data_IF_563522829287
#
_entry.id   IF_563522829287
#
_cell.length_a   1.000
_cell.length_b   1.000
_cell.length_c   1.000
_cell.angle_alpha   90.00
_cell.angle_beta   90.00
_cell.angle_gamma   90.00
#
_symmetry.space_group_name_H-M   'P 1'
#
loop_
_entity.id
_entity.type
_entity.pdbx_description
1 polymer ?
#
# COMPACT_ATOMS: atom_id res chain seq x y z
N UNK A 1 -27.45 0.76 -13.07
CA UNK A 1 -26.28 0.75 -12.01
C UNK A 1 -25.47 -0.07 -11.73
N UNK A 2 -25.41 -1.36 -12.08
CA UNK A 2 -23.85 -2.38 -12.08
C UNK A 2 -23.29 -2.31 -13.38
N UNK A 3 -23.75 -1.69 -14.87
CA UNK A 3 -23.18 -1.61 -16.26
C UNK A 3 -21.83 -0.64 -15.69
N UNK A 4 -22.62 0.65 -15.16
CA UNK A 4 -21.74 1.75 -14.85
C UNK A 4 -20.76 1.35 -13.64
N UNK A 5 -21.18 0.65 -12.69
CA UNK A 5 -19.71 0.42 -11.72
C UNK A 5 -18.19 -0.85 -12.56
N UNK A 6 -19.12 -1.61 -13.64
CA UNK A 6 -17.93 -2.57 -14.14
C UNK A 6 -17.29 -1.53 -15.03
N UNK A 7 -17.50 -0.78 -16.02
CA UNK A 7 -17.03 0.42 -16.90
C UNK A 7 -15.90 1.18 -15.52
N UNK A 8 -16.18 1.50 -14.38
CA UNK A 8 -15.43 2.41 -13.14
C UNK A 8 -14.35 1.28 -12.96
N UNK A 9 -14.30 -0.03 -12.65
CA UNK A 9 -13.85 -0.89 -12.05
C UNK A 9 -12.56 -1.19 -13.47
N UNK A 10 -13.05 -1.26 -14.66
CA UNK A 10 -12.10 -1.46 -15.84
C UNK A 10 -11.03 -0.26 -15.92
N UNK A 11 -11.94 0.19 -15.54
CA UNK A 11 -11.23 1.63 -15.90
C UNK A 11 -10.00 1.86 -14.74
N UNK A 12 -10.46 1.98 -13.19
CA UNK A 12 -9.76 1.65 -12.26
C UNK A 12 -8.43 0.36 -12.86
N UNK A 13 -8.84 -0.50 -13.05
CA UNK A 13 -7.77 -1.12 -13.32
C UNK A 13 -6.91 -1.04 -14.27
N UNK A 14 -7.23 -0.33 -15.34
CA UNK A 14 -5.84 0.04 -16.37
C UNK A 14 -5.28 0.96 -15.43
N UNK A 15 -5.84 1.98 -14.93
CA UNK A 15 -5.28 3.46 -14.51
C UNK A 15 -4.38 3.29 -13.27
N UNK A 16 -4.56 2.83 -12.44
CA UNK A 16 -4.25 2.52 -11.03
C UNK A 16 -2.49 1.82 -11.10
N UNK A 17 -2.41 0.35 -11.67
CA UNK A 17 -1.40 -0.13 -12.24
C UNK A 17 -0.36 1.24 -12.40
N UNK A 18 -0.18 1.68 -13.79
CA UNK A 18 0.39 2.85 -14.08
C UNK A 18 0.69 3.89 -13.07
N UNK A 19 -0.38 4.42 -12.51
CA UNK A 19 -0.24 5.88 -11.67
C UNK A 19 0.31 4.84 -10.54
N UNK A 20 0.58 3.32 -10.06
CA UNK A 20 1.40 3.09 -8.70
C UNK A 20 2.48 2.79 -9.41
N UNK A 21 2.87 2.76 -10.36
CA UNK A 21 4.30 1.87 -11.33
C UNK A 21 5.25 3.54 -11.27
N UNK A 22 5.02 4.12 -12.07
CA UNK A 22 5.14 5.35 -12.36
C UNK A 22 5.33 6.19 -11.02
N UNK A 23 3.97 6.20 -9.71
CA UNK A 23 4.28 6.97 -8.60
C UNK A 23 6.04 6.31 -7.76
N UNK A 24 5.48 4.93 -7.68
CA UNK A 24 7.28 4.15 -7.32
C UNK A 24 8.89 4.55 -8.17
N UNK A 25 8.29 4.70 -9.38
CA UNK A 25 9.36 4.86 -9.84
C UNK A 25 10.14 6.13 -9.49
N UNK A 26 9.14 7.52 -9.58
CA UNK A 26 8.86 8.47 -9.19
C UNK A 26 9.64 8.86 -7.93
N UNK A 27 8.89 8.54 -7.31
CA UNK A 27 9.39 8.34 -5.43
C UNK A 27 10.94 7.99 -4.84
N UNK A 28 11.06 7.07 -6.03
CA UNK A 28 12.81 6.01 -5.89
C UNK A 28 13.34 6.72 -5.99
N UNK A 29 13.70 7.37 -7.53
CA UNK A 29 14.34 7.93 -8.25
C UNK A 29 14.58 9.76 -7.30
N UNK A 30 13.41 10.12 -6.82
CA UNK A 30 13.61 11.93 -6.16
C UNK A 30 14.10 11.82 -4.72
N UNK A 31 14.09 10.16 -4.12
CA UNK A 31 14.23 9.98 -2.49
C UNK A 31 15.85 9.32 -2.62
N UNK A 32 16.24 8.88 -3.92
CA UNK A 32 17.56 7.63 -3.85
C UNK A 32 18.73 7.54 -2.72
N UNK A 33 18.79 9.57 -2.70
CA UNK A 33 20.32 9.58 -1.76
C UNK A 33 19.45 9.53 -0.50
N UNK A 34 18.04 9.11 0.01
CA UNK A 34 18.35 9.05 1.30
C UNK A 34 16.99 7.97 1.71
N UNK A 35 17.43 6.96 0.60
CA UNK A 35 16.69 5.73 0.66
C UNK A 35 16.81 4.72 1.90
N UNK A 36 17.97 4.82 2.60
CA UNK A 36 18.50 4.10 3.44
C UNK A 36 17.78 4.35 4.96
N UNK A 37 18.35 5.75 4.99
CA UNK A 37 17.72 7.01 6.07
C UNK A 37 16.32 6.96 6.26
N UNK A 38 15.57 6.78 5.05
CA UNK A 38 14.10 6.70 5.38
C UNK A 38 13.41 5.10 5.39
N UNK A 39 14.63 4.15 4.85
CA UNK A 39 13.90 2.98 5.39
C UNK A 39 13.95 2.58 7.01
N UNK A 40 15.21 2.94 7.34
CA UNK A 40 15.39 3.08 8.80
C UNK A 40 14.63 3.67 9.76
N UNK A 41 14.30 5.03 9.28
CA UNK A 41 13.00 5.58 10.37
C UNK A 41 12.03 5.08 9.48
N UNK A 42 11.22 4.33 8.98
CA UNK A 42 10.01 4.44 8.59
C UNK A 42 9.82 2.02 9.74
N UNK A 43 11.01 1.81 9.26
CA UNK A 43 11.22 0.29 9.94
C UNK A 43 11.42 0.90 11.90
N UNK A 44 12.07 1.58 11.77
CA UNK A 44 11.97 2.34 13.26
C UNK A 44 10.65 2.78 13.79
N UNK A 45 10.34 3.40 13.36
CA UNK A 45 8.69 3.52 13.85
C UNK A 45 7.74 2.51 13.85
N UNK A 46 7.86 1.35 13.28
CA UNK A 46 7.16 0.58 13.16
C UNK A 46 6.63 -0.68 14.59
N UNK A 47 5.57 -0.91 14.73
CA UNK A 47 5.49 -1.50 16.05
C UNK A 47 6.68 -2.61 16.18
N UNK A 48 7.28 -2.76 17.79
CA UNK A 48 8.29 -3.87 18.11
C UNK A 48 8.15 -4.85 17.51
N UNK A 49 7.42 -5.62 17.73
CA UNK A 49 7.26 -6.97 17.28
C UNK A 49 7.25 -6.97 15.26
N UNK A 50 7.37 -6.28 14.50
CA UNK A 50 7.06 -6.30 13.13
C UNK A 50 8.25 -5.21 12.78
N UNK A 51 9.15 -4.55 13.65
CA UNK A 51 10.14 -3.63 13.19
C UNK A 51 11.26 -4.51 12.14
N UNK A 52 11.58 -5.85 12.56
CA UNK A 52 12.65 -6.45 11.63
C UNK A 52 11.86 -6.96 10.28
N UNK A 53 10.62 -7.30 10.41
CA UNK A 53 9.94 -7.39 8.89
C UNK A 53 9.42 -6.42 7.99
N UNK A 54 9.52 -5.33 8.78
CA UNK A 54 9.54 -3.94 7.54
C UNK A 54 10.16 -3.45 7.70
N UNK A 55 11.86 -3.69 7.90
CA UNK A 55 13.03 -3.72 7.10
C UNK A 55 13.21 -4.66 6.11
N UNK A 56 12.87 -5.69 6.30
CA UNK A 56 13.19 -6.92 5.33
C UNK A 56 12.53 -6.84 4.33
N UNK A 57 10.88 -6.73 4.58
CA UNK A 57 9.97 -5.98 3.02
C UNK A 57 10.47 -5.24 2.13
N UNK A 58 11.39 -3.99 2.86
CA UNK A 58 11.43 -2.49 2.37
C UNK A 58 12.70 -2.42 1.59
N UNK A 59 14.09 -3.72 2.14
CA UNK A 59 15.13 -4.23 1.46
C UNK A 59 14.98 -5.26 0.80
N UNK A 60 14.63 -6.23 0.32
CA UNK A 60 14.78 -7.62 -0.25
C UNK A 60 13.42 -7.81 -0.82
N UNK A 61 12.23 -7.68 -0.26
CA UNK A 61 10.61 -8.29 -0.60
C UNK A 61 10.32 -7.30 -1.83
N UNK A 62 10.36 -6.21 -1.35
CA UNK A 62 9.68 -5.38 -2.67
C UNK A 62 10.19 -3.98 -2.49
N UNK A 63 9.95 -3.52 -3.60
CA UNK A 63 10.21 -1.84 -4.08
C UNK A 63 10.35 -0.81 -2.80
N UNK A 64 11.29 -0.54 -2.40
CA UNK A 64 11.43 0.02 -0.91
C UNK A 64 9.61 1.07 -0.44
N UNK A 65 9.87 1.48 -1.65
CA UNK A 65 8.27 2.67 -1.74
C UNK A 65 7.17 1.61 -1.62
N UNK A 66 6.88 0.80 -2.31
CA UNK A 66 5.79 -0.36 -2.45
C UNK A 66 6.15 -0.58 -0.96
N UNK A 67 7.28 -1.45 -0.80
CA UNK A 67 7.37 -1.85 0.80
C UNK A 67 6.85 -1.29 1.79
N UNK A 68 7.17 0.21 2.10
CA UNK A 68 6.29 1.01 3.00
C UNK A 68 5.35 1.38 3.47
N UNK A 69 4.64 0.97 2.06
CA UNK A 69 3.06 1.24 2.26
C UNK A 69 1.96 0.07 2.76
N UNK A 70 3.38 -1.12 3.47
CA UNK A 70 2.38 -2.25 4.60
C UNK A 70 1.37 -1.80 4.66
N UNK A 71 1.27 -0.62 5.87
CA UNK A 71 0.09 -0.36 6.48
C UNK A 71 -1.01 0.31 6.35
N UNK A 72 -0.90 0.97 4.89
CA UNK A 72 -1.49 1.65 4.50
C UNK A 72 -2.85 0.49 3.23
N UNK A 73 -2.10 -0.18 3.26
CA UNK A 73 -2.89 -1.38 1.92
C UNK A 73 -3.92 -1.78 3.23
N UNK A 74 -4.91 -1.64 2.44
CA UNK A 74 -6.47 -2.38 3.36
C UNK A 74 -5.67 -3.85 3.59
N UNK A 75 -5.84 -4.99 2.64
CA UNK A 75 -5.61 -6.40 2.80
C UNK A 75 -4.15 -6.71 3.74
N UNK A 76 -3.57 -6.05 3.85
CA UNK A 76 -2.36 -5.85 5.00
C UNK A 76 -3.49 -6.27 6.26
N UNK A 77 -4.11 -4.81 6.51
CA UNK A 77 -4.29 -4.60 8.20
C UNK A 77 -4.60 -6.39 8.97
N UNK A 78 -5.63 -6.73 7.90
CA UNK A 78 -5.89 -8.42 9.21
C UNK A 78 -4.56 -9.04 9.07
N UNK A 79 -3.40 -9.07 8.13
CA UNK A 79 -1.96 -9.63 8.65
C UNK A 79 -1.54 -8.88 9.52
N UNK A 80 -1.25 -7.98 9.74
CA UNK A 80 -0.89 -6.95 10.46
C UNK A 80 -1.14 -6.96 12.01
N UNK A 81 -2.48 -7.32 12.10
CA UNK A 81 -4.16 -7.49 13.34
C UNK A 81 -3.45 -8.81 13.83
N UNK A 82 -3.92 -9.51 13.41
CA UNK A 82 -3.97 -10.87 13.60
C UNK A 82 -3.25 -12.06 13.55
N UNK A 83 -2.32 -11.68 12.31
CA UNK A 83 -1.33 -12.97 12.28
C UNK A 83 -0.04 -12.02 13.48
N UNK A 84 0.68 -10.45 13.24
CA UNK A 84 1.44 -10.06 14.09
C UNK A 84 1.02 -9.45 15.24
N UNK A 85 -0.08 -9.44 15.72
CA UNK A 85 -1.21 -9.27 16.82
C UNK A 85 -0.76 -7.40 17.10
N UNK A 86 -0.30 -6.46 15.93
CA UNK A 86 -0.36 -5.65 16.40
C UNK A 86 -1.67 -4.28 16.68
N UNK A 87 -0.97 -3.77 17.77
CA UNK A 87 -2.54 -3.20 17.93
C UNK A 87 -2.93 -2.09 17.33
N UNK A 88 -4.21 -1.37 17.25
CA UNK A 88 -4.68 -0.67 16.20
C UNK A 88 -4.47 0.63 16.34
N UNK A 89 -4.16 1.26 17.42
CA UNK A 89 -3.35 2.41 18.13
C UNK A 89 -1.75 2.37 17.38
N UNK A 90 -1.53 1.22 17.15
CA UNK A 90 -0.05 1.19 16.95
C UNK A 90 -0.13 1.44 15.52
N UNK A 91 -1.03 0.47 15.06
CA UNK A 91 -0.68 0.44 13.36
C UNK A 91 -1.23 2.27 13.13
N UNK A 92 -2.25 2.78 13.96
CA UNK A 92 -2.41 4.40 13.55
C UNK A 92 -1.05 5.55 13.90
N UNK A 93 -0.83 5.01 14.74
CA UNK A 93 0.65 5.89 15.30
C UNK A 93 1.57 5.39 13.87
N UNK A 94 2.19 4.26 13.85
CA UNK A 94 2.20 4.23 12.59
C UNK A 94 2.60 4.79 10.90
N UNK A 95 1.06 4.62 11.12
CA UNK A 95 0.51 5.87 9.38
C UNK A 95 0.84 7.18 9.70
N UNK A 96 1.04 7.76 11.12
CA UNK A 96 1.33 9.35 10.89
C UNK A 96 2.75 9.36 11.27
N UNK A 97 3.63 8.47 11.97
CA UNK A 97 4.87 8.26 11.60
C UNK A 97 5.50 8.59 10.00
N UNK A 98 4.91 7.28 9.26
CA UNK A 98 5.88 7.59 7.88
C UNK A 98 4.99 8.89 7.18
N UNK A 99 3.69 9.41 7.68
CA UNK A 99 3.72 10.85 6.86
C UNK A 99 4.52 11.92 7.49
N UNK A 100 4.84 11.71 8.34
CA UNK A 100 5.89 12.62 9.04
C UNK A 100 7.03 12.36 8.57
N UNK A 101 7.41 11.13 8.21
CA UNK A 101 8.89 10.47 7.75
C UNK A 101 9.09 11.11 6.14
N UNK A 102 7.71 11.05 5.11
CA UNK A 102 8.13 11.50 3.70
C UNK A 102 7.69 12.93 3.72
N UNK A 103 6.85 13.96 4.91
CA UNK A 103 6.76 14.97 4.85
C UNK A 103 6.08 15.25 2.78
N UNK A 104 6.61 16.47 2.93
CA UNK A 104 6.30 17.17 1.72
C UNK A 104 5.89 16.12 0.54
N UNK A 105 6.58 14.80 0.19
CA UNK A 105 6.38 13.63 -0.55
C UNK A 105 5.32 12.75 -0.68
N UNK A 106 4.56 12.77 0.75
CA UNK A 106 3.76 12.00 1.60
C UNK A 106 2.28 12.35 0.70
N UNK A 107 2.12 13.26 -0.29
CA UNK A 107 0.96 13.27 -1.13
C UNK A 107 0.95 12.71 -2.10
N UNK A 108 2.26 12.41 -2.99
CA UNK A 108 2.75 11.32 -4.03
C UNK A 108 2.21 10.33 -3.62
N UNK A 109 3.00 10.09 -2.91
CA UNK A 109 2.86 8.45 -1.81
C UNK A 109 1.77 7.95 -1.90
N UNK A 110 0.76 9.07 -0.94
CA UNK A 110 -0.58 8.18 -0.82
C UNK A 110 -1.69 8.38 -1.98
N UNK A 111 -1.18 8.63 -2.93
CA UNK A 111 -2.25 8.82 -4.44
C UNK A 111 -1.36 6.93 -4.51
N UNK A 112 -0.20 7.35 -5.03
CA UNK A 112 0.74 6.40 -4.95
C UNK A 112 -0.25 4.58 -4.72
N UNK A 113 -0.03 4.93 -3.44
CA UNK A 113 -0.97 3.88 -2.96
C UNK A 113 -2.54 3.60 -2.79
N UNK A 114 -2.74 4.93 -2.83
CA UNK A 114 -4.48 4.53 -2.84
C UNK A 114 -5.12 3.76 -4.22
N UNK A 115 -4.29 3.96 -5.17
CA UNK A 115 -4.05 3.48 -6.37
C UNK A 115 -4.08 1.72 -6.23
N UNK A 116 -2.85 1.33 -5.39
CA UNK A 116 -2.91 -0.08 -5.05
C UNK A 116 -4.60 -0.66 -4.18
N UNK A 117 -4.85 0.33 -3.45
CA UNK A 117 -6.03 -0.18 -2.59
C UNK A 117 -7.07 -0.38 -3.64
N UNK A 118 -7.79 0.88 -4.65
CA UNK A 118 -8.23 0.78 -5.83
C UNK A 118 -8.26 -0.15 -7.05
N UNK A 119 -7.43 -0.39 -6.87
CA UNK A 119 -7.01 -1.68 -8.03
C UNK A 119 -7.27 -2.94 -7.60
N UNK A 120 -6.97 -3.61 -6.35
CA UNK A 120 -7.11 -4.48 -5.67
C UNK A 120 -8.71 -4.35 -5.36
N UNK A 121 -9.06 -3.47 -4.65
CA UNK A 121 -10.80 -3.67 -4.56
C UNK A 121 -11.41 -3.78 -5.91
N UNK A 122 -11.21 -3.18 -6.90
CA UNK A 122 -12.00 -3.27 -8.76
C UNK A 122 -11.61 -4.88 -8.95
N UNK A 123 -10.34 -5.30 -8.39
CA UNK A 123 -10.19 -6.99 -8.74
C UNK A 123 -11.25 -7.38 -7.96
N UNK A 124 -11.03 -7.57 -6.89
CA UNK A 124 -12.12 -8.31 -6.14
C UNK A 124 -14.06 -8.03 -6.44
N UNK A 125 -14.14 -6.92 -6.83
CA UNK A 125 -15.23 -6.70 -7.79
C UNK A 125 -15.51 -7.62 -9.16
N UNK A 126 -14.77 -7.95 -9.72
CA UNK A 126 -14.89 -8.19 -10.85
C UNK A 126 -15.03 -9.96 -10.30
N UNK A 127 -14.16 -10.08 -9.43
CA UNK A 127 -13.95 -11.90 -9.26
C UNK A 127 -15.63 -12.26 -8.50
N UNK A 128 -15.93 -11.50 -7.44
CA UNK A 128 -17.19 -11.68 -6.85
C UNK A 128 -18.22 -12.04 -7.90
N UNK A 129 -18.02 -10.87 -8.96
CA UNK A 129 -19.32 -11.00 -9.96
C UNK A 129 -19.13 -12.12 -10.89
N UNK A 130 -18.25 -12.65 -11.50
CA UNK A 130 -17.89 -13.77 -11.86
C UNK A 130 -17.95 -14.99 -11.14
N UNK A 131 -17.76 -15.31 -9.88
CA UNK A 131 -18.51 -16.44 -9.18
C UNK A 131 -19.88 -15.89 -8.87
N UNK A 132 -20.90 -15.04 -8.74
CA UNK A 132 -21.96 -14.94 -8.44
C UNK A 132 -22.53 -15.23 -9.98
N UNK A 133 -22.18 -15.12 -10.98
CA UNK A 133 -23.06 -14.82 -12.42
C UNK A 133 -22.73 -16.66 -13.48
N UNK A 134 -21.66 -16.94 -12.61
CA UNK A 134 -21.45 -18.36 -13.14
C UNK A 134 -22.09 -19.60 -12.65
N UNK A 135 -22.59 -19.35 -11.53
CA UNK A 135 -23.59 -20.43 -10.99
C UNK A 135 -24.89 -20.18 -11.30
N UNK A 136 -25.39 -19.49 -12.12
CA UNK A 136 -26.99 -19.34 -12.89
C UNK A 136 -26.91 -19.53 -14.36
#
# INVERSE_FOLDING_TARGET
>A
MISILYKTAAILLLICPLVFILGNVYLSVKLKSKKIELIKSISNAAPKQFKDRASLVMTEQMPWIAGSAIVFIWFSYPILRFIWGIKKDEITQWKVDIKNIFGKFFLIYFITITCVNLGMASILLIIVDESLFSHN
#
